data_IF_536229447030
#
_entry.id   IF_536229447030
#
_cell.length_a   1.000
_cell.length_b   1.000
_cell.length_c   1.000
_cell.angle_alpha   90.00
_cell.angle_beta   90.00
_cell.angle_gamma   90.00
#
_symmetry.space_group_name_H-M   'P 1'
#
loop_
_entity.id
_entity.type
_entity.pdbx_description
1 polymer ?
#
# COMPACT_ATOMS: atom_id res chain seq x y z
N UNK A 1 -10.45 -18.85 -4.10
CA UNK A 1 -11.96 -18.09 -4.14
C UNK A 1 -11.52 -17.16 -4.95
N UNK A 2 -10.55 -16.32 -4.75
CA UNK A 2 -10.02 -14.96 -5.34
C UNK A 2 -9.84 -15.12 -6.97
N UNK A 3 -9.17 -16.34 -7.13
CA UNK A 3 -9.10 -16.41 -9.33
C UNK A 3 -10.82 -16.34 -9.70
N UNK A 4 -11.77 -16.92 -9.13
CA UNK A 4 -12.79 -16.61 -9.65
C UNK A 4 -13.22 -15.29 -9.23
N UNK A 5 -13.09 -14.39 -8.20
CA UNK A 5 -13.45 -13.15 -8.30
C UNK A 5 -12.53 -12.17 -9.45
N UNK A 6 -11.41 -12.42 -9.62
CA UNK A 6 -10.73 -11.77 -10.69
C UNK A 6 -11.09 -12.33 -11.98
N UNK A 7 -11.54 -13.34 -12.19
CA UNK A 7 -12.28 -14.00 -13.60
C UNK A 7 -13.66 -12.71 -14.05
N UNK A 8 -14.11 -13.16 -12.40
CA UNK A 8 -15.78 -12.18 -12.35
C UNK A 8 -15.84 -11.09 -12.91
N UNK A 9 -14.41 -9.91 -12.61
CA UNK A 9 -14.07 -8.72 -12.71
C UNK A 9 -13.89 -8.54 -13.98
N UNK A 10 -13.26 -9.18 -14.52
CA UNK A 10 -12.66 -9.43 -15.77
C UNK A 10 -13.23 -9.62 -17.35
N UNK A 11 -14.77 -10.59 -16.92
CA UNK A 11 -15.32 -10.78 -17.78
C UNK A 11 -16.47 -10.11 -17.73
N UNK A 12 -16.86 -9.31 -16.58
CA UNK A 12 -17.65 -7.81 -16.61
C UNK A 12 -17.38 -6.68 -17.21
N UNK A 13 -16.10 -6.51 -17.75
CA UNK A 13 -15.20 -5.79 -18.08
C UNK A 13 -15.21 -4.30 -17.15
N UNK A 14 -14.55 -5.31 -15.81
CA UNK A 14 -14.52 -3.80 -14.20
C UNK A 14 -12.77 -3.84 -14.23
N UNK A 15 -12.22 -3.86 -15.42
CA UNK A 15 -10.51 -3.74 -15.07
C UNK A 15 -10.13 -2.74 -16.67
N UNK A 16 -9.26 -1.41 -16.09
CA UNK A 16 -8.69 -0.73 -16.60
C UNK A 16 -7.85 -0.16 -16.57
N UNK A 17 -6.77 -1.43 -17.29
CA UNK A 17 -5.42 -1.66 -17.02
C UNK A 17 -4.26 -0.86 -17.47
N UNK A 18 -4.92 -0.46 -18.56
CA UNK A 18 -3.82 -0.05 -20.11
C UNK A 18 -3.46 1.31 -19.85
N UNK A 19 -2.46 2.20 -19.93
CA UNK A 19 -2.32 3.22 -20.05
C UNK A 19 -2.95 3.79 -21.39
N UNK A 20 -3.02 4.84 -22.08
CA UNK A 20 -2.80 5.15 -22.86
C UNK A 20 -3.44 7.06 -22.94
N UNK A 21 -3.23 7.89 -24.28
CA UNK A 21 -3.51 9.51 -24.12
C UNK A 21 -4.24 9.72 -23.53
N UNK A 22 -4.04 11.13 -22.19
CA UNK A 22 -5.60 11.41 -21.63
C UNK A 22 -6.16 10.44 -20.71
N UNK A 23 -5.23 9.91 -20.46
CA UNK A 23 -5.66 8.83 -19.06
C UNK A 23 -5.09 9.45 -17.94
N UNK A 24 -6.04 9.60 -16.47
CA UNK A 24 -5.37 10.12 -15.21
C UNK A 24 -4.43 9.25 -15.13
N UNK A 25 -3.62 9.87 -13.88
CA UNK A 25 -1.99 9.02 -13.92
C UNK A 25 -2.57 7.96 -12.33
N UNK A 26 -1.60 7.35 -12.07
CA UNK A 26 -1.78 6.76 -11.08
C UNK A 26 -2.94 5.30 -11.13
N UNK A 27 -3.38 4.57 -9.97
CA UNK A 27 -4.09 3.43 -9.84
C UNK A 27 -5.22 3.62 -8.65
N UNK A 28 -6.09 3.15 -8.76
CA UNK A 28 -7.32 3.30 -8.03
C UNK A 28 -8.12 2.08 -8.13
N UNK A 29 -8.54 1.76 -6.93
CA UNK A 29 -9.53 0.72 -6.81
C UNK A 29 -11.29 1.27 -6.84
N UNK A 30 -12.11 1.30 -6.80
CA UNK A 30 -13.73 1.40 -6.44
C UNK A 30 -15.15 0.76 -6.46
N UNK A 31 -16.06 1.29 -5.52
CA UNK A 31 -16.78 -0.31 -5.56
C UNK A 31 -18.12 0.70 -6.67
N UNK A 32 -18.65 0.01 -7.35
CA UNK A 32 -19.77 0.24 -8.09
C UNK A 32 -21.13 -0.05 -6.87
N UNK A 33 -21.29 1.03 -6.18
CA UNK A 33 -22.24 0.33 -4.68
C UNK A 33 -23.42 -0.20 -5.08
N UNK A 34 -24.14 0.14 -5.98
CA UNK A 34 -25.56 -0.24 -6.43
C UNK A 34 -25.06 -1.91 -7.28
N UNK A 35 -24.51 -2.10 -7.91
CA UNK A 35 -24.39 -3.27 -8.60
C UNK A 35 -23.21 -4.48 -7.32
N UNK A 36 -22.96 -3.70 -6.32
CA UNK A 36 -21.58 -4.24 -5.46
C UNK A 36 -20.54 -5.12 -6.19
N UNK A 37 -20.04 -4.34 -7.34
CA UNK A 37 -19.16 -4.53 -7.35
C UNK A 37 -17.75 -3.77 -7.46
N UNK A 38 -16.37 -4.59 -7.36
CA UNK A 38 -15.12 -3.75 -7.76
C UNK A 38 -14.89 -3.13 -9.12
N UNK A 39 -14.34 -2.30 -9.46
CA UNK A 39 -13.39 -1.84 -10.74
C UNK A 39 -11.75 -1.43 -10.07
N UNK A 40 -10.98 -1.55 -11.25
CA UNK A 40 -9.66 -1.06 -11.02
C UNK A 40 -9.35 -0.84 -12.12
N UNK A 41 -8.92 0.43 -11.44
CA UNK A 41 -7.99 1.59 -12.73
C UNK A 41 -6.57 1.49 -12.80
N UNK A 42 -5.77 1.07 -13.32
CA UNK A 42 -4.67 1.02 -13.38
C UNK A 42 -3.88 1.53 -14.90
N UNK A 43 -2.45 1.91 -14.69
CA UNK A 43 -1.30 2.37 -15.99
C UNK A 43 -0.47 1.70 -16.45
N UNK A 44 -0.38 0.03 -16.60
CA UNK A 44 -0.10 -0.52 -17.20
C UNK A 44 0.82 -0.23 -18.17
N UNK A 45 2.69 -0.97 -18.19
CA UNK A 45 3.20 -0.40 -19.34
C UNK A 45 4.39 -1.31 -19.65
N UNK A 46 4.27 -2.11 -19.29
CA UNK A 46 4.66 -3.60 -19.13
C UNK A 46 5.94 -3.70 -18.13
N UNK A 47 6.46 -3.05 -16.83
CA UNK A 47 7.44 -2.80 -16.26
C UNK A 47 6.84 -3.98 -14.82
N UNK A 48 7.70 -4.12 -13.81
CA UNK A 48 7.38 -4.66 -12.86
C UNK A 48 6.50 -4.09 -11.80
N UNK A 49 6.17 -2.70 -11.45
CA UNK A 49 4.96 -2.17 -10.86
C UNK A 49 3.58 -2.30 -11.35
N UNK A 50 3.52 -2.69 -12.78
CA UNK A 50 2.71 -2.73 -12.95
C UNK A 50 2.12 -4.63 -12.15
N UNK A 51 2.41 -5.28 -12.44
CA UNK A 51 2.06 -6.35 -11.73
C UNK A 51 2.13 -6.13 -9.77
N UNK A 52 2.64 -5.58 -9.59
CA UNK A 52 2.36 -4.66 -7.97
C UNK A 52 1.21 -3.63 -7.51
N UNK A 53 1.31 -3.00 -8.71
CA UNK A 53 -0.22 -2.13 -8.84
C UNK A 53 -1.42 -3.00 -8.78
N UNK A 54 -1.49 -4.16 -9.86
CA UNK A 54 -2.49 -4.96 -10.26
C UNK A 54 -3.06 -5.77 -8.87
N UNK A 55 -1.99 -6.17 -7.86
CA UNK A 55 -2.01 -6.93 -7.03
C UNK A 55 -2.27 -6.45 -6.11
N UNK A 56 -2.15 -4.77 -5.93
CA UNK A 56 -2.20 -3.74 -4.59
C UNK A 56 -3.64 -3.23 -4.97
N UNK A 57 -4.41 -2.72 -6.19
CA UNK A 57 -5.60 -2.71 -6.42
C UNK A 57 -6.67 -4.21 -6.48
N UNK A 58 -5.81 -5.29 -6.48
CA UNK A 58 -6.50 -6.74 -6.21
C UNK A 58 -7.14 -6.54 -4.97
N UNK A 59 -6.34 -6.14 -4.07
CA UNK A 59 -6.31 -6.15 -2.39
C UNK A 59 -7.69 -5.63 -2.22
N UNK A 60 -7.74 -4.33 -2.56
CA UNK A 60 -8.90 -3.24 -2.36
C UNK A 60 -10.22 -4.39 -3.20
N UNK A 61 -10.17 -4.49 -4.27
CA UNK A 61 -11.24 -5.04 -4.99
C UNK A 61 -11.74 -6.81 -4.10
N UNK A 62 -10.65 -6.95 -3.81
CA UNK A 62 -11.16 -8.49 -3.01
C UNK A 62 -11.50 -8.36 -1.80
N UNK A 63 -11.30 -6.70 -0.90
CA UNK A 63 -12.26 -6.22 0.00
C UNK A 63 -13.31 -6.16 -0.24
N UNK A 64 -13.92 -5.14 -1.56
CA UNK A 64 -14.90 -4.97 -1.52
C UNK A 64 -15.77 -6.27 -1.64
N UNK A 65 -15.34 -7.51 -2.52
CA UNK A 65 -16.36 -8.30 -2.73
C UNK A 65 -16.58 -9.02 -1.27
N UNK A 66 -15.30 -9.40 -0.54
CA UNK A 66 -15.43 -9.97 0.88
C UNK A 66 -16.73 -9.27 1.27
N UNK A 67 -16.94 -7.98 1.89
CA UNK A 67 -17.78 -7.15 2.54
C UNK A 67 -18.98 -6.51 1.65
N UNK A 68 -19.51 -7.72 0.21
CA UNK A 68 -20.30 -6.89 -0.25
C UNK A 68 -21.94 -7.04 0.35
N UNK A 69 -21.56 -8.46 0.72
CA UNK A 69 -23.56 -9.11 1.23
C UNK A 69 -23.41 -8.21 2.48
N UNK A 70 -22.69 -7.19 3.02
CA UNK A 70 -23.06 -6.28 3.88
C UNK A 70 -24.32 -5.36 3.68
N UNK A 71 -25.23 -5.44 4.47
CA UNK A 71 -26.61 -4.70 4.70
C UNK A 71 -25.86 -3.05 4.53
N UNK A 72 -25.61 -2.73 5.68
CA UNK A 72 -25.35 -1.09 5.76
C UNK A 72 -24.29 -0.50 4.53
N UNK A 73 -24.47 0.38 3.93
CA UNK A 73 -23.67 0.58 3.00
C UNK A 73 -22.15 0.60 3.55
N UNK A 74 -22.29 1.81 4.30
CA UNK A 74 -21.48 2.39 5.20
C UNK A 74 -20.15 1.31 6.13
N UNK A 75 -20.58 -0.16 6.14
CA UNK A 75 -19.50 -1.17 6.75
C UNK A 75 -18.98 -1.87 5.59
N UNK A 76 -19.75 -1.65 4.18
CA UNK A 76 -19.04 -2.22 2.67
C UNK A 76 -17.63 -1.87 2.96
N UNK A 77 -17.37 -0.74 3.44
CA UNK A 77 -15.84 0.36 3.54
C UNK A 77 -15.11 -0.27 4.56
N UNK A 78 -14.11 -0.43 5.23
CA UNK A 78 -13.36 -0.40 6.25
C UNK A 78 -12.85 1.12 6.75
N UNK A 79 -11.88 1.20 7.75
CA UNK A 79 -10.94 1.97 7.97
C UNK A 79 -9.64 2.26 6.53
N UNK A 80 -9.47 3.21 6.44
CA UNK A 80 -8.74 3.42 4.93
C UNK A 80 -7.61 2.61 5.35
N UNK A 81 -7.16 2.87 6.70
CA UNK A 81 -5.74 2.04 6.91
C UNK A 81 -5.61 0.22 6.60
N UNK A 82 -6.88 0.10 7.12
CA UNK A 82 -6.92 -1.49 6.87
C UNK A 82 -7.52 -1.50 5.23
N UNK A 83 -8.02 -0.89 4.55
CA UNK A 83 -7.85 -0.74 3.52
C UNK A 83 -6.92 -1.23 2.80
N UNK A 84 -5.67 -0.24 3.04
CA UNK A 84 -4.58 -0.58 2.94
C UNK A 84 -3.56 -1.32 3.28
N UNK A 85 -4.46 -2.32 4.21
CA UNK A 85 -3.83 -3.62 4.67
C UNK A 85 -4.16 -4.61 4.23
N UNK A 86 -5.28 -4.87 3.29
CA UNK A 86 -5.79 -5.49 2.22
C UNK A 86 -4.88 -5.17 0.74
N UNK A 87 -4.63 -4.30 0.35
CA UNK A 87 -3.74 -3.91 -0.60
C UNK A 87 -2.56 -4.54 -0.76
N UNK A 88 -1.84 -3.92 0.50
CA UNK A 88 -0.27 -4.06 0.58
C UNK A 88 -0.50 -5.89 0.98
N UNK A 89 -1.15 -6.26 1.49
CA UNK A 89 -1.29 -7.22 2.25
C UNK A 89 -1.10 -8.51 1.17
N UNK A 90 -2.26 -8.00 -0.24
CA UNK A 90 -2.24 -8.74 -1.09
C UNK A 90 -0.58 -8.54 -2.02
N UNK A 91 -0.11 -7.85 -2.05
CA UNK A 91 1.25 -7.26 -2.89
C UNK A 91 1.98 -8.86 -2.32
N UNK A 92 2.17 -8.76 -0.95
CA UNK A 92 3.40 -9.92 -0.21
C UNK A 92 2.62 -10.79 -0.38
N UNK A 93 1.44 -11.55 -0.25
CA UNK A 93 0.86 -12.89 -0.11
C UNK A 93 0.72 -13.49 -1.70
N UNK A 94 1.14 -12.57 -2.67
CA UNK A 94 1.32 -13.02 -3.47
C UNK A 94 2.99 -13.27 -4.41
N UNK A 95 3.51 -12.72 -3.30
CA UNK A 95 5.08 -12.96 -3.68
C UNK A 95 5.81 -14.17 -4.06
N UNK A 96 4.80 -15.77 -3.48
CA UNK A 96 5.17 -16.89 -3.66
C UNK A 96 4.51 -17.42 -5.00
N UNK A 97 4.37 -16.86 -5.67
CA UNK A 97 3.46 -17.02 -6.84
C UNK A 97 3.54 -16.12 -8.05
N UNK A 98 4.81 -15.11 -7.79
CA UNK A 98 5.35 -14.25 -9.16
C UNK A 98 6.07 -15.29 -10.45
N UNK A 99 6.41 -16.38 -10.11
CA UNK A 99 6.89 -17.26 -11.58
C UNK A 99 6.07 -17.36 -12.29
N UNK A 100 4.64 -17.56 -12.37
CA UNK A 100 3.57 -17.21 -13.63
C UNK A 100 4.46 -15.77 -14.05
N UNK A 101 4.62 -14.83 -13.52
CA UNK A 101 5.22 -13.55 -14.20
C UNK A 101 6.56 -13.41 -14.72
N UNK A 102 7.08 -14.15 -14.30
CA UNK A 102 9.23 -14.21 -13.94
C UNK A 102 9.41 -15.34 -13.56
N UNK A 103 10.87 -15.33 -14.42
CA UNK A 103 11.58 -16.72 -14.49
C UNK A 103 13.26 -16.20 -13.60
N UNK A 104 13.43 -17.13 -13.59
CA UNK A 104 14.89 -16.92 -12.68
C UNK A 104 15.67 -15.84 -12.02
N UNK A 105 16.05 -15.06 -12.64
CA UNK A 105 16.59 -13.75 -12.32
C UNK A 105 16.15 -12.39 -12.42
N UNK A 106 14.84 -12.47 -13.16
CA UNK A 106 14.08 -11.55 -12.92
C UNK A 106 12.77 -11.60 -11.74
N UNK A 107 12.37 -12.82 -11.15
CA UNK A 107 12.02 -13.23 -10.27
C UNK A 107 12.42 -12.78 -8.90
N UNK A 108 13.97 -13.01 -8.84
CA UNK A 108 14.65 -12.51 -7.72
C UNK A 108 14.52 -11.14 -7.63
N UNK A 109 14.97 -10.53 -8.18
CA UNK A 109 14.92 -8.96 -8.37
C UNK A 109 13.49 -8.31 -8.03
N UNK A 110 12.39 -8.55 -8.98
CA UNK A 110 10.70 -8.82 -8.34
C UNK A 110 10.96 -8.69 -6.81
N UNK A 111 11.21 -9.60 -6.23
CA UNK A 111 10.90 -9.72 -5.02
C UNK A 111 11.90 -9.02 -4.01
N UNK A 112 13.30 -9.22 -4.48
CA UNK A 112 14.01 -8.22 -3.92
C UNK A 112 13.84 -6.49 -3.83
N UNK A 113 13.38 -5.59 -4.84
CA UNK A 113 12.88 -4.47 -5.07
C UNK A 113 11.80 -4.08 -4.27
N UNK A 114 10.77 -4.79 -4.22
CA UNK A 114 9.55 -4.33 -3.21
C UNK A 114 9.68 -5.16 -1.68
N UNK A 115 10.85 -5.66 -1.60
CA UNK A 115 10.76 -6.14 -0.53
C UNK A 115 11.70 -4.45 0.16
N UNK A 116 12.62 -3.92 -0.38
CA UNK A 116 13.68 -2.85 -0.09
C UNK A 116 12.60 -1.53 -0.15
N UNK A 117 11.82 -2.00 -1.17
CA UNK A 117 10.68 -1.02 -1.55
C UNK A 117 9.57 -0.75 -0.02
N UNK A 118 9.40 -1.89 0.32
CA UNK A 118 8.71 -2.04 1.93
C UNK A 118 9.67 -1.70 3.07
N UNK A 119 10.60 -1.21 2.96
CA UNK A 119 11.43 -0.69 3.93
C UNK A 119 11.43 0.86 3.47
N UNK A 120 11.81 1.13 2.31
CA UNK A 120 12.06 2.66 2.00
C UNK A 120 10.79 3.75 2.25
N UNK A 121 9.15 3.32 1.90
CA UNK A 121 8.04 3.79 1.99
C UNK A 121 7.99 4.09 3.11
N UNK A 122 8.68 3.66 4.41
CA UNK A 122 8.78 4.08 5.67
C UNK A 122 9.16 5.45 6.54
N UNK A 123 10.21 5.84 5.71
CA UNK A 123 10.91 6.91 6.20
C UNK A 123 10.16 8.23 5.00
N UNK A 124 9.61 8.00 4.16
CA UNK A 124 8.98 8.65 2.95
C UNK A 124 7.34 9.17 3.30
N UNK A 125 6.63 7.95 4.06
CA UNK A 125 5.52 7.84 5.13
C UNK A 125 5.55 9.10 6.21
N UNK A 126 6.53 8.85 6.86
CA UNK A 126 7.15 10.11 7.71
C UNK A 126 7.51 11.42 7.28
N UNK A 127 8.34 11.66 6.50
CA UNK A 127 8.36 12.70 5.81
C UNK A 127 6.91 13.69 5.55
N UNK A 128 6.22 12.85 4.47
CA UNK A 128 4.89 13.30 3.89
C UNK A 128 4.00 13.26 5.33
N UNK A 129 4.16 13.05 6.11
CA UNK A 129 3.10 13.32 7.23
C UNK A 129 3.35 14.20 7.67
N UNK A 130 4.57 13.97 8.76
CA UNK A 130 5.25 15.24 9.41
C UNK A 130 5.10 17.01 8.62
N UNK A 131 5.30 16.44 7.03
CA UNK A 131 5.28 17.78 6.10
C UNK A 131 3.96 18.39 6.34
N UNK A 132 2.69 17.58 5.93
CA UNK A 132 1.39 17.67 6.63
C UNK A 132 1.08 18.50 7.84
N UNK A 133 1.09 17.86 8.90
CA UNK A 133 1.11 18.46 10.04
C UNK A 133 1.91 19.33 10.22
N UNK A 134 2.95 20.10 9.11
CA UNK A 134 3.51 21.58 9.34
C UNK A 134 2.59 22.06 8.65
N UNK A 135 2.08 21.99 7.64
CA UNK A 135 1.05 22.91 6.93
C UNK A 135 0.36 22.93 7.56
N UNK A 136 -0.45 22.70 8.22
CA UNK A 136 -1.72 22.38 8.85
C UNK A 136 -1.86 23.27 10.20
N UNK A 137 -0.24 23.17 11.13
CA UNK A 137 -0.40 23.74 12.17
C UNK A 137 0.16 25.17 11.88
N UNK A 138 0.82 25.78 10.21
CA UNK A 138 1.38 26.75 10.42
C UNK A 138 0.29 27.32 9.62
N UNK A 139 -0.92 27.84 9.21
CA UNK A 139 -1.56 28.16 8.26
C UNK A 139 -1.34 29.31 8.14
N UNK A 140 -0.66 30.41 7.96
CA UNK A 140 -0.45 31.71 7.62
C UNK A 140 0.84 31.84 7.08
N UNK A 141 1.80 30.29 6.85
CA UNK A 141 3.06 30.37 5.84
C UNK A 141 2.84 30.60 4.82
N UNK A 142 4.35 31.78 4.15
CA UNK A 142 4.87 31.66 3.11
C UNK A 142 5.48 30.60 2.71
N UNK A 143 5.39 30.67 0.68
CA UNK A 143 6.44 30.03 -0.19
C UNK A 143 7.44 29.59 0.48
N UNK A 144 8.60 30.35 0.60
CA UNK A 144 9.97 30.32 1.52
C UNK A 144 9.85 29.25 2.62
N UNK A 145 9.18 29.46 3.82
CA UNK A 145 8.79 28.76 4.53
C UNK A 145 8.10 27.58 4.52
N UNK A 146 7.18 27.11 3.62
CA UNK A 146 6.60 25.95 3.08
C UNK A 146 8.16 25.35 2.62
N UNK A 147 8.82 25.97 1.52
CA UNK A 147 9.92 25.31 1.36
C UNK A 147 11.03 24.85 2.38
N UNK A 148 11.26 25.92 3.47
CA UNK A 148 12.11 25.41 4.10
C UNK A 148 11.68 23.93 5.42
N UNK A 149 10.86 24.10 4.95
CA UNK A 149 10.45 23.12 6.55
C UNK A 149 9.99 21.76 5.53
N UNK A 150 9.72 21.95 4.12
CA UNK A 150 10.43 21.14 3.42
C UNK A 150 11.15 20.29 3.08
N UNK A 151 12.06 20.88 2.93
CA UNK A 151 13.72 20.54 2.78
C UNK A 151 14.26 20.00 4.45
N UNK A 152 14.28 20.60 5.34
CA UNK A 152 14.30 20.00 6.76
C UNK A 152 13.75 19.01 7.26
N UNK A 153 12.33 18.91 7.02
CA UNK A 153 11.71 17.40 6.72
C UNK A 153 12.17 16.75 6.16
N UNK A 154 12.71 16.57 5.00
CA UNK A 154 13.05 15.52 4.11
C UNK A 154 14.62 15.21 4.59
N UNK A 155 15.15 16.49 5.06
CA UNK A 155 16.80 15.36 5.72
C UNK A 155 16.47 15.44 6.96
N UNK A 156 15.49 15.27 7.87
CA UNK A 156 15.47 15.03 9.02
C UNK A 156 15.28 12.77 8.65
N UNK A 157 14.43 13.18 7.64
CA UNK A 157 14.01 11.49 7.42
C UNK A 157 14.77 10.50 5.91
N UNK A 158 15.15 11.54 5.76
CA UNK A 158 16.19 11.11 4.58
C UNK A 158 17.65 10.42 4.42
N UNK A 159 17.92 9.91 5.52
CA UNK A 159 19.36 9.55 5.82
C UNK A 159 20.25 9.92 5.25
N UNK A 160 20.44 11.54 4.57
CA UNK A 160 21.94 12.12 4.14
C UNK A 160 22.97 11.53 3.33
N UNK A 161 21.90 10.13 2.47
CA UNK A 161 23.19 9.31 1.10
C UNK A 161 23.00 9.68 0.54
N UNK A 162 21.57 10.46 -0.53
CA UNK A 162 21.81 11.08 -1.27
C UNK A 162 22.24 12.70 -1.78
N UNK A 163 23.00 12.80 -2.76
CA UNK A 163 23.71 13.90 -2.69
C UNK A 163 23.01 15.13 -3.67
N UNK A 164 22.41 15.98 -3.44
CA UNK A 164 21.37 17.25 -4.12
C UNK A 164 22.07 18.28 -4.31
N UNK A 165 23.30 18.24 -4.51
CA UNK A 165 24.18 19.33 -5.22
C UNK A 165 24.02 19.80 -6.78
N UNK A 166 23.57 20.88 -6.64
CA UNK A 166 23.18 21.25 -8.06
C UNK A 166 21.43 20.92 -8.71
N UNK A 167 20.64 20.03 -7.25
CA UNK A 167 19.71 20.05 -7.66
C UNK A 167 18.59 20.49 -6.50
N UNK A 168 18.89 21.25 -5.60
CA UNK A 168 18.37 21.83 -4.40
C UNK A 168 16.87 22.23 -4.93
N UNK A 169 16.92 22.92 -6.12
CA UNK A 169 15.31 23.36 -6.22
C UNK A 169 14.19 22.08 -6.78
N UNK A 170 15.04 21.13 -7.10
CA UNK A 170 14.46 19.83 -7.63
C UNK A 170 13.95 18.99 -6.22
N UNK A 171 15.07 19.22 -5.40
CA UNK A 171 15.12 19.11 -3.99
C UNK A 171 13.35 19.28 -3.11
N UNK A 172 13.42 20.96 -3.17
CA UNK A 172 12.81 21.46 -2.46
C UNK A 172 11.03 21.63 -3.02
N UNK A 173 11.12 20.99 -4.13
CA UNK A 173 9.78 20.68 -4.81
C UNK A 173 9.51 19.58 -4.73
N UNK A 174 10.11 18.67 -4.49
CA UNK A 174 9.88 16.73 -4.86
C UNK A 174 8.76 17.05 -4.39
N UNK A 175 8.22 17.24 -3.05
CA UNK A 175 6.31 16.81 -2.30
C UNK A 175 5.86 17.10 -3.21
N UNK A 176 5.32 18.12 -4.53
CA UNK A 176 4.30 17.87 -5.57
C UNK A 176 3.98 17.00 -6.31
N UNK A 177 5.11 16.32 -6.38
CA UNK A 177 4.61 14.85 -6.94
C UNK A 177 3.81 13.84 -6.52
N UNK A 178 3.60 14.35 -5.30
CA UNK A 178 2.54 13.52 -4.27
C UNK A 178 1.54 13.94 -4.69
N UNK A 179 0.18 13.39 -5.09
CA UNK A 179 -1.06 13.87 -5.17
C UNK A 179 -2.36 13.72 -4.06
N UNK A 180 -1.60 12.86 -3.24
CA UNK A 180 -2.30 12.42 -2.22
C UNK A 180 -2.45 13.69 -0.79
N UNK A 181 -1.30 14.77 -1.00
CA UNK A 181 -1.00 16.04 -0.57
C UNK A 181 -2.23 16.72 -0.75
N UNK A 182 -2.89 17.19 -2.07
CA UNK A 182 -3.67 17.58 -2.79
C UNK A 182 -4.72 17.23 -2.59
N UNK A 183 -5.46 16.00 -2.83
CA UNK A 183 -6.47 15.22 -2.78
C UNK A 183 -7.42 14.80 -1.75
N UNK A 184 -6.29 14.54 -0.46
CA UNK A 184 -6.78 13.74 0.49
C UNK A 184 -5.79 13.91 1.25
N UNK A 185 -5.59 14.86 2.42
CA UNK A 185 -5.00 15.46 3.04
C UNK A 185 -4.60 14.27 4.36
N UNK A 186 -3.62 14.22 4.77
CA UNK A 186 -3.29 12.80 5.69
C UNK A 186 -3.43 11.78 5.96
N UNK A 187 -4.08 11.16 4.83
CA UNK A 187 -4.03 9.54 3.67
C UNK A 187 -2.56 9.18 4.17
N UNK A 188 -1.91 9.64 3.54
CA UNK A 188 -0.22 8.95 3.90
C UNK A 188 0.37 8.42 4.91
N UNK A 189 -0.02 8.37 5.93
CA UNK A 189 0.23 7.78 7.12
C UNK A 189 -0.02 6.56 7.20
N UNK A 190 -1.68 5.98 6.66
CA UNK A 190 -2.14 4.82 6.88
C UNK A 190 -1.97 3.72 5.75
N UNK A 191 -0.15 4.12 4.91
CA UNK A 191 0.27 3.67 4.26
C UNK A 191 1.78 3.08 5.29
N UNK A 192 2.20 3.53 6.18
CA UNK A 192 2.67 3.24 7.09
C UNK A 192 2.12 2.22 8.21
N UNK A 193 0.71 2.64 9.04
CA UNK A 193 0.21 1.78 9.45
C UNK A 193 -0.33 0.04 8.58
N UNK A 194 -0.44 0.75 7.19
CA UNK A 194 -0.78 -0.38 6.60
C UNK A 194 0.26 -1.43 6.45
N UNK A 195 1.26 -1.18 6.09
CA UNK A 195 2.84 -1.70 6.10
C UNK A 195 2.99 -2.30 7.11
N UNK A 196 2.70 -2.63 8.57
CA UNK A 196 3.07 -3.09 9.42
C UNK A 196 1.75 -4.34 9.66
N UNK A 197 0.74 -3.96 9.49
CA UNK A 197 -0.49 -5.32 8.89
C UNK A 197 0.31 -5.95 7.59
N UNK A 198 0.33 -5.51 6.94
CA UNK A 198 1.33 -6.78 5.15
C UNK A 198 2.47 -7.00 5.50
N UNK A 199 3.13 -6.87 6.63
CA UNK A 199 4.53 -7.44 6.76
C UNK A 199 3.58 -8.81 8.07
N UNK A 200 3.38 -8.60 9.14
CA UNK A 200 2.82 -9.20 9.97
C UNK A 200 1.88 -10.65 9.12
N UNK A 201 1.48 -9.94 8.27
CA UNK A 201 0.67 -10.87 7.09
C UNK A 201 1.87 -12.12 6.24
N UNK A 202 2.37 -11.01 5.80
CA UNK A 202 3.56 -11.98 5.09
C UNK A 202 4.49 -12.72 6.06
N UNK A 203 4.77 -12.56 7.42
CA UNK A 203 5.56 -13.37 8.07
C UNK A 203 4.63 -14.80 8.62
N UNK A 204 3.35 -14.56 8.50
CA UNK A 204 2.66 -15.79 8.50
C UNK A 204 2.71 -16.55 7.58
N UNK A 205 2.49 -16.05 6.60
CA UNK A 205 1.99 -16.88 5.14
C UNK A 205 3.57 -17.58 4.84
N UNK A 206 4.61 -17.16 5.20
CA UNK A 206 5.57 -18.17 5.34
C UNK A 206 5.82 -19.02 6.13
N UNK A 207 4.79 -19.40 7.29
CA UNK A 207 4.69 -20.38 8.20
C UNK A 207 3.76 -21.07 7.61
N UNK A 208 2.51 -20.46 7.46
CA UNK A 208 0.96 -21.29 7.33
C UNK A 208 0.56 -19.96 6.37
N UNK A 209 0.96 -20.47 5.13
CA UNK A 209 0.48 -19.61 3.69
C UNK A 209 -1.59 -20.04 3.87
N UNK A 210 -1.96 -21.32 4.10
CA UNK A 210 -3.34 -21.09 4.29
C UNK A 210 -4.34 -20.33 5.17
N UNK A 211 -3.45 -21.00 6.63
CA UNK A 211 -4.23 -19.99 7.58
C UNK A 211 -4.34 -18.33 7.89
N UNK A 212 -3.00 -18.25 7.32
CA UNK A 212 -2.67 -16.75 6.92
C UNK A 212 -4.05 -16.09 5.73
N UNK A 213 -4.23 -16.63 4.37
CA UNK A 213 -5.08 -16.07 3.34
C UNK A 213 -6.32 -16.22 3.95
N UNK A 214 -6.95 -17.83 4.71
CA UNK A 214 -8.16 -17.61 5.33
C UNK A 214 -8.15 -16.41 7.06
N UNK A 215 -7.38 -16.45 6.87
CA UNK A 215 -7.76 -15.32 8.07
C UNK A 215 -7.89 -14.35 7.69
N UNK A 216 -6.79 -13.68 6.68
CA UNK A 216 -6.96 -12.12 5.90
C UNK A 216 -8.40 -12.51 5.34
N UNK A 217 -8.60 -13.80 4.55
CA UNK A 217 -10.26 -13.16 3.78
C UNK A 217 -11.50 -13.15 5.01
N UNK A 218 -11.30 -13.95 5.82
CA UNK A 218 -12.03 -13.50 7.30
C UNK A 218 -12.07 -12.25 7.67
N UNK A 219 -10.98 -11.18 7.65
CA UNK A 219 -10.71 -10.00 8.26
C UNK A 219 -11.61 -9.18 7.14
N UNK A 220 -11.13 -9.36 5.92
CA UNK A 220 -11.96 -8.10 4.82
C UNK A 220 -13.69 -8.27 4.44
N UNK A 221 -13.96 -9.53 5.03
CA UNK A 221 -15.28 -9.77 5.02
C UNK A 221 -15.80 -9.04 6.37
N UNK A 222 -15.16 -8.49 7.21
CA UNK A 222 -15.78 -7.57 8.17
C UNK A 222 -16.39 -6.15 7.48
N UNK A 223 -15.39 -5.87 6.54
CA UNK A 223 -15.35 -4.37 6.23
C UNK A 223 -15.28 -3.23 7.53
N UNK A 224 -16.22 -2.48 7.47
CA UNK A 224 -16.19 -1.04 8.86
C UNK A 224 -17.20 -1.62 9.80
N UNK A 225 -17.85 -2.71 9.81
CA UNK A 225 -18.56 -3.23 10.87
C UNK A 225 -17.47 -3.62 12.08
N UNK A 226 -16.36 -3.09 12.12
CA UNK A 226 -15.49 -3.70 13.64
C UNK A 226 -14.28 -2.35 13.69
N UNK A 227 -13.68 -2.03 14.71
CA UNK A 227 -12.64 -0.85 14.49
C UNK A 227 -11.78 -1.22 14.67
N UNK A 228 -10.45 -0.81 13.91
CA UNK A 228 -8.82 -1.20 13.29
C UNK A 228 -8.21 -2.06 14.38
N UNK A 229 -8.40 -1.97 15.68
CA UNK A 229 -7.41 -3.15 16.40
C UNK A 229 -8.30 -4.49 16.58
N UNK A 230 -9.46 -4.32 16.08
CA UNK A 230 -10.45 -5.76 15.93
C UNK A 230 -9.96 -6.33 15.00
N UNK A 231 -9.99 -5.34 13.56
CA UNK A 231 -9.81 -5.78 11.87
C UNK A 231 -8.57 -6.73 12.06
N UNK A 232 -7.21 -5.78 12.60
CA UNK A 232 -6.16 -6.92 12.83
C UNK A 232 -6.08 -7.75 13.23
N UNK A 233 -6.41 -7.66 14.75
CA UNK A 233 -6.86 -9.11 15.78
C UNK A 233 -7.20 -10.37 14.91
N UNK A 234 -8.65 -9.76 13.70
CA UNK A 234 -9.14 -11.49 13.19
C UNK A 234 -7.98 -11.55 12.01
N UNK A 235 -7.33 -10.66 11.24
CA UNK A 235 -6.08 -11.11 10.61
C UNK A 235 -5.18 -12.06 11.43
N UNK A 236 -5.10 -12.28 12.73
CA UNK A 236 -4.07 -12.66 13.19
C UNK A 236 -3.46 -11.59 13.62
N UNK A 237 -3.15 -10.44 13.09
CA UNK A 237 -2.65 -9.55 13.12
C UNK A 237 -2.18 -8.93 14.66
N UNK A 238 -1.39 -8.14 15.21
CA UNK A 238 -1.42 -6.79 15.93
C UNK A 238 -1.28 -5.35 15.47
N UNK A 239 -2.32 -4.92 16.38
CA UNK A 239 -2.09 -3.09 15.74
C UNK A 239 -1.21 -2.60 17.37
N UNK A 240 -0.03 -3.24 16.90
CA UNK A 240 0.93 -2.35 17.83
C UNK A 240 2.64 -1.90 16.80
N UNK A 241 2.58 -0.74 16.90
CA UNK A 241 3.93 0.05 16.15
C UNK A 241 5.15 -0.28 17.12
N UNK A 242 4.76 -0.97 18.47
CA UNK A 242 6.01 -1.34 18.88
C UNK A 242 7.52 -1.44 18.25
N UNK A 243 8.74 -1.35 19.06
CA UNK A 243 9.84 -1.85 18.43
C UNK A 243 10.22 -3.27 18.87
N UNK A 244 8.95 -3.96 19.75
CA UNK A 244 8.87 -5.30 19.94
C UNK A 244 7.89 -6.22 18.78
N UNK A 245 7.16 -5.01 18.25
CA UNK A 245 6.36 -5.71 17.11
C UNK A 245 6.96 -5.30 15.70
N UNK A 246 7.56 -4.35 15.34
CA UNK A 246 8.32 -4.13 14.29
C UNK A 246 10.11 -4.63 14.26
N UNK A 247 10.52 -4.57 15.17
CA UNK A 247 11.53 -5.04 14.52
C UNK A 247 11.88 -6.57 14.16
N UNK A 248 10.99 -7.42 14.66
CA UNK A 248 11.36 -8.79 13.79
C UNK A 248 10.80 -8.89 12.83
N UNK A 249 9.62 -8.41 12.50
CA UNK A 249 9.62 -8.21 11.06
C UNK A 249 10.34 -7.30 9.96
N UNK A 250 10.98 -6.51 10.48
CA UNK A 250 12.11 -5.89 10.06
C UNK A 250 13.78 -6.81 9.72
N UNK A 251 13.76 -7.52 10.59
CA UNK A 251 14.48 -8.53 10.73
C UNK A 251 14.33 -9.97 9.95
N UNK A 252 13.15 -10.38 9.46
CA UNK A 252 12.70 -11.39 8.70
C UNK A 252 12.84 -10.35 7.39
N UNK A 253 12.40 -9.27 7.18
CA UNK A 253 12.49 -8.41 5.66
C UNK A 253 14.45 -8.74 5.69
N UNK A 254 15.05 -8.03 6.70
CA UNK A 254 16.52 -8.36 5.98
C UNK A 254 16.98 -9.65 5.44
N UNK A 255 16.59 -10.73 6.40
CA UNK A 255 17.09 -12.28 6.47
C UNK A 255 16.27 -12.48 4.82
N UNK A 256 14.84 -12.20 4.70
CA UNK A 256 14.68 -12.51 3.23
C UNK A 256 15.78 -11.84 1.79
N UNK A 257 16.04 -10.48 2.05
CA UNK A 257 17.00 -10.06 1.40
C UNK A 257 18.17 -10.75 1.25
N UNK A 258 18.87 -11.08 1.83
CA UNK A 258 19.87 -12.01 2.00
C UNK A 258 19.88 -13.00 1.16
N UNK A 259 18.85 -13.49 0.95
CA UNK A 259 18.58 -14.89 0.32
C UNK A 259 18.33 -14.48 -1.14
N UNK A 260 17.81 -13.24 -1.48
CA UNK A 260 17.83 -13.17 -2.99
C UNK A 260 19.24 -12.64 -3.85
N UNK A 261 20.02 -12.46 -2.59
CA UNK A 261 21.74 -11.88 -3.13
C UNK A 261 22.05 -12.68 -3.97
#
# INVERSE_FOLDING_TARGET
QLGRQFAMMRDAGLLDLASRKGKAPGGYATTLAEARRPFIFMNAVGVDRDVRTLLHEGGHAFHALAASDEPLVNYRHAPIEFCEVASMGMELLADGHLDVFYGGADLARSRREHLEGVIMILPWVATIDAFQHWIYTHPDHGLQERRAAWVAIHDRFGGGVVDWTGLEEAKASLWHRQLHIFEMPFYYIEYGIAQLGALQLWVRARTDPAAALDAYKAALALGGSRPLPELFAAAGLRFDFSAATLGPLVEAVAAELQTLA
#
